data_IF_181679117734
#
_entry.id   IF_181679117734
#
_cell.length_a   1.000
_cell.length_b   1.000
_cell.length_c   1.000
_cell.angle_alpha   90.00
_cell.angle_beta   90.00
_cell.angle_gamma   90.00
#
_symmetry.space_group_name_H-M   'P 1'
#
loop_
_entity.id
_entity.type
_entity.pdbx_description
1 polymer ?
#
# COMPACT_ATOMS: atom_id res chain seq x y z
N UNK A 1 21.90 43.65 20.43
CA UNK A 1 21.19 43.36 19.25
C UNK A 1 21.53 42.47 17.99
N UNK A 2 22.65 43.45 17.53
CA UNK A 2 23.40 42.46 16.22
C UNK A 2 23.80 41.31 16.54
N UNK A 3 24.48 40.53 17.71
CA UNK A 3 24.76 39.49 18.14
C UNK A 3 23.95 38.96 18.42
N UNK A 4 22.83 39.23 19.05
CA UNK A 4 21.05 38.19 19.28
C UNK A 4 20.76 37.54 17.86
N UNK A 5 20.76 38.89 17.04
CA UNK A 5 20.42 38.33 15.70
C UNK A 5 21.05 37.46 15.28
N UNK A 6 22.34 37.41 14.80
CA UNK A 6 23.31 36.88 14.19
C UNK A 6 23.04 35.01 14.81
N UNK A 7 22.91 35.37 16.33
CA UNK A 7 23.00 33.90 16.92
C UNK A 7 21.52 33.13 16.58
N UNK A 8 20.26 34.25 16.91
CA UNK A 8 19.32 33.92 16.06
C UNK A 8 19.03 32.87 14.46
N UNK A 9 19.41 34.11 13.55
CA UNK A 9 19.69 33.31 12.42
C UNK A 9 20.57 32.27 12.04
N UNK A 10 21.86 31.98 12.92
CA UNK A 10 22.80 30.61 12.87
C UNK A 10 21.74 29.51 13.27
N UNK A 11 21.68 29.99 14.37
CA UNK A 11 20.65 28.33 15.18
C UNK A 11 19.32 28.53 14.08
N UNK A 12 18.67 29.15 13.73
CA UNK A 12 17.99 28.53 12.58
C UNK A 12 18.14 28.02 11.37
N UNK A 13 19.30 28.39 10.70
CA UNK A 13 20.08 27.83 9.44
C UNK A 13 20.36 27.01 9.46
N UNK A 14 21.00 26.61 11.03
CA UNK A 14 21.46 25.50 11.41
C UNK A 14 20.17 24.05 11.76
N UNK A 15 19.35 24.22 12.36
CA UNK A 15 18.22 23.71 12.30
C UNK A 15 16.97 23.50 10.65
N UNK A 16 17.46 24.25 10.18
CA UNK A 16 17.30 23.91 8.75
C UNK A 16 18.17 22.94 7.61
N UNK A 17 19.01 22.99 7.99
CA UNK A 17 20.15 22.38 7.40
C UNK A 17 20.52 20.96 7.98
N UNK A 18 19.67 20.63 9.13
CA UNK A 18 19.70 19.57 9.93
C UNK A 18 18.77 18.89 9.32
N UNK A 19 17.44 19.39 9.45
CA UNK A 19 16.18 18.99 8.61
C UNK A 19 16.14 18.45 7.00
N UNK A 20 16.93 19.19 6.85
CA UNK A 20 16.89 18.99 5.28
C UNK A 20 18.58 17.30 5.04
N UNK A 21 19.14 17.39 6.01
CA UNK A 21 19.92 16.27 5.65
C UNK A 21 19.39 14.93 6.14
N UNK A 22 18.48 15.09 7.38
CA UNK A 22 17.42 14.27 8.06
C UNK A 22 16.32 13.42 6.34
N UNK A 23 15.80 14.48 6.01
CA UNK A 23 15.03 14.41 4.64
C UNK A 23 15.57 13.60 3.51
N UNK A 24 16.88 14.12 3.47
CA UNK A 24 17.80 13.57 2.22
C UNK A 24 18.13 11.89 2.54
N UNK A 25 18.61 11.56 4.13
CA UNK A 25 18.65 10.67 4.36
C UNK A 25 17.27 9.77 4.45
N UNK A 26 16.38 9.82 4.79
CA UNK A 26 15.23 9.76 4.95
C UNK A 26 14.73 8.97 3.44
N UNK A 27 14.93 10.38 2.72
CA UNK A 27 14.32 10.17 1.40
C UNK A 27 15.33 8.61 1.00
N UNK A 28 16.81 8.41 0.85
CA UNK A 28 17.57 7.47 0.26
C UNK A 28 17.46 5.85 1.23
N UNK A 29 17.36 6.14 2.11
CA UNK A 29 16.85 5.16 3.11
C UNK A 29 16.07 4.48 2.36
N UNK A 30 14.81 5.04 1.92
CA UNK A 30 12.91 4.13 2.04
C UNK A 30 13.27 4.05 0.54
N UNK A 31 13.75 5.40 -0.59
CA UNK A 31 13.63 4.78 -1.85
C UNK A 31 14.64 4.28 -2.75
N UNK A 32 15.99 4.20 -2.22
CA UNK A 32 16.73 3.76 -3.38
C UNK A 32 17.31 2.42 -2.71
N UNK A 33 16.48 1.62 -1.67
CA UNK A 33 16.28 0.40 -1.57
C UNK A 33 15.90 -0.35 -2.19
N UNK A 34 15.81 -1.73 -2.70
CA UNK A 34 15.01 -2.66 -3.17
C UNK A 34 14.22 -4.05 -1.93
N UNK A 35 12.85 -3.93 -2.37
CA UNK A 35 12.33 -4.94 -0.92
C UNK A 35 12.08 -6.61 -1.46
N UNK A 36 12.73 -7.05 -1.16
CA UNK A 36 12.46 -8.28 -1.46
C UNK A 36 11.87 -9.23 -0.42
N UNK A 37 11.09 -8.76 0.37
CA UNK A 37 10.30 -9.20 1.39
C UNK A 37 11.95 -10.12 2.61
N UNK A 38 11.53 -10.83 3.54
CA UNK A 38 11.92 -11.49 4.30
C UNK A 38 12.03 -13.13 4.33
N UNK A 39 13.46 -13.60 3.89
CA UNK A 39 14.15 -15.06 3.26
C UNK A 39 13.37 -16.05 4.05
N UNK A 40 13.10 -15.91 5.19
CA UNK A 40 12.72 -16.69 6.37
C UNK A 40 11.44 -16.53 6.64
N UNK A 41 10.38 -15.74 6.09
CA UNK A 41 9.04 -15.91 6.18
C UNK A 41 8.48 -16.63 5.16
N UNK A 42 7.50 -17.52 5.41
CA UNK A 42 6.51 -18.54 4.73
C UNK A 42 5.76 -17.03 3.88
N UNK A 43 5.62 -16.98 2.63
CA UNK A 43 5.18 -16.70 1.87
C UNK A 43 3.65 -17.47 1.17
N UNK A 44 2.87 -17.69 1.40
CA UNK A 44 1.73 -18.70 0.49
C UNK A 44 1.36 -18.28 -1.09
N UNK A 45 1.86 -19.35 -1.60
CA UNK A 45 1.46 -19.63 -3.07
C UNK A 45 -0.20 -19.93 -2.96
N UNK A 46 0.12 -20.46 -4.60
CA UNK A 46 -1.71 -20.88 -5.01
C UNK A 46 -2.01 -22.53 -4.44
N UNK A 47 -0.80 -23.24 -4.53
CA UNK A 47 -0.78 -24.44 -3.78
C UNK A 47 -1.25 -24.54 -2.90
N UNK A 48 -1.13 -23.60 -2.01
CA UNK A 48 -1.52 -23.82 -0.26
C UNK A 48 -2.97 -23.82 -0.30
N UNK A 49 -3.50 -23.54 -1.11
CA UNK A 49 -5.31 -23.27 -1.16
C UNK A 49 -5.72 -23.92 -2.10
N UNK A 50 -6.52 -24.69 -1.94
CA UNK A 50 -7.68 -25.74 -2.57
C UNK A 50 -8.29 -25.21 -3.60
N UNK A 51 -7.94 -25.12 -5.39
CA UNK A 51 -8.91 -24.81 -6.42
C UNK A 51 -8.33 -23.20 -6.46
N UNK A 52 -6.91 -23.14 -6.08
CA UNK A 52 -6.65 -21.86 -6.57
C UNK A 52 -5.40 -22.16 -7.41
N UNK A 53 -5.57 -21.23 -8.60
CA UNK A 53 -4.79 -21.12 -10.09
C UNK A 53 -3.54 -19.93 -9.86
N UNK A 54 -2.98 -20.09 -10.04
CA UNK A 54 -1.95 -18.85 -10.36
C UNK A 54 -1.28 -18.93 -11.67
N UNK A 55 -1.29 -18.11 -12.54
CA UNK A 55 -0.75 -18.22 -14.10
C UNK A 55 0.16 -17.00 -14.32
N UNK A 56 1.60 -16.97 -14.01
CA UNK A 56 2.57 -15.75 -14.31
C UNK A 56 2.41 -15.38 -15.45
N UNK A 57 2.05 -13.91 -14.77
CA UNK A 57 1.80 -12.21 -15.55
C UNK A 57 3.28 -11.94 -15.89
N UNK A 58 3.44 -11.27 -16.71
CA UNK A 58 4.75 -10.10 -16.88
C UNK A 58 4.28 -8.87 -17.68
N UNK A 59 4.51 -7.43 -17.93
CA UNK A 59 4.09 -5.89 -18.29
C UNK A 59 5.58 -5.17 -17.93
N UNK A 60 5.40 -4.27 -19.11
CA UNK A 60 6.15 -3.36 -18.58
C UNK A 60 5.72 -1.82 -18.13
N UNK A 61 6.02 -1.63 -16.86
CA UNK A 61 5.88 -0.10 -15.92
C UNK A 61 6.40 1.23 -17.29
N UNK A 62 5.51 2.15 -16.84
CA UNK A 62 6.16 3.31 -18.11
C UNK A 62 7.42 3.99 -17.59
N UNK A 63 8.14 3.55 -16.83
CA UNK A 63 9.27 3.55 -16.51
C UNK A 63 10.30 2.34 -17.18
N UNK A 64 10.06 1.28 -17.90
CA UNK A 64 10.77 0.55 -18.91
C UNK A 64 11.25 -1.13 -17.99
N UNK A 65 10.80 -0.96 -16.69
CA UNK A 65 10.85 -2.02 -15.68
C UNK A 65 10.13 -2.98 -15.99
N UNK A 66 10.23 -4.70 -15.98
CA UNK A 66 9.17 -5.33 -16.37
C UNK A 66 8.73 -5.90 -15.13
N UNK A 67 7.61 -5.90 -14.81
CA UNK A 67 6.73 -6.23 -13.80
C UNK A 67 6.07 -7.76 -13.59
N UNK A 68 6.64 -8.10 -12.58
CA UNK A 68 5.57 -9.63 -12.49
C UNK A 68 4.93 -10.06 -11.49
N UNK A 69 3.91 -10.85 -11.77
CA UNK A 69 2.83 -11.35 -10.72
C UNK A 69 2.32 -12.84 -11.69
N UNK A 70 0.88 -12.47 -10.91
CA UNK A 70 0.22 -13.69 -11.37
C UNK A 70 -1.25 -13.02 -11.58
N UNK A 71 -2.00 -13.56 -12.21
CA UNK A 71 -3.30 -13.81 -12.63
C UNK A 71 -3.65 -15.21 -11.84
N UNK A 72 -4.65 -14.88 -10.34
CA UNK A 72 -4.96 -15.74 -9.71
C UNK A 72 -6.89 -16.17 -10.45
N UNK A 73 -7.12 -17.14 -9.78
CA UNK A 73 -8.59 -17.81 -10.81
C UNK A 73 -9.10 -18.77 -9.81
N UNK A 74 -9.88 -19.16 -10.39
CA UNK A 74 -10.45 -20.74 -9.77
C UNK A 74 -10.71 -21.39 -11.58
N UNK A 75 -10.77 -22.77 -11.84
CA UNK A 75 -10.94 -22.94 -12.93
C UNK A 75 -12.21 -23.31 -13.18
N UNK A 76 -13.02 -23.24 -14.26
CA UNK A 76 -14.03 -23.25 -14.80
C UNK A 76 -15.32 -21.89 -14.11
N UNK A 77 -14.65 -21.78 -13.58
CA UNK A 77 -15.53 -20.50 -13.41
C UNK A 77 -15.76 -18.68 -14.30
N UNK A 78 -16.66 -18.59 -14.39
CA UNK A 78 -16.72 -17.18 -15.53
C UNK A 78 -16.36 -15.86 -14.13
N UNK A 79 -15.73 -15.32 -14.57
CA UNK A 79 -15.44 -14.22 -13.58
C UNK A 79 -16.45 -13.08 -13.79
N UNK A 80 -16.81 -12.81 -12.31
CA UNK A 80 -17.44 -11.52 -11.95
C UNK A 80 -17.04 -10.46 -12.51
N UNK A 81 -15.50 -10.05 -12.03
CA UNK A 81 -14.84 -9.00 -12.72
C UNK A 81 -13.63 -9.17 -12.76
N UNK A 82 -12.33 -8.65 -12.70
CA UNK A 82 -11.11 -8.52 -12.82
C UNK A 82 -11.01 -7.78 -11.62
N UNK A 83 -10.39 -8.08 -10.22
CA UNK A 83 -9.74 -7.04 -9.43
C UNK A 83 -7.97 -7.02 -9.85
N UNK A 84 -7.74 -5.73 -9.95
CA UNK A 84 -6.38 -5.19 -10.03
C UNK A 84 -5.40 -4.88 -8.46
N UNK A 85 -4.86 -5.64 -7.89
CA UNK A 85 -4.39 -5.61 -6.74
C UNK A 85 -2.90 -4.61 -6.38
N UNK A 86 -2.45 -3.82 -5.71
CA UNK A 86 -1.78 -3.20 -5.55
C UNK A 86 -1.30 -3.47 -4.18
N UNK A 87 -0.17 -4.24 -3.61
CA UNK A 87 0.62 -4.52 -2.65
C UNK A 87 1.32 -3.43 -1.65
N UNK A 88 1.10 -3.81 -0.33
CA UNK A 88 2.06 -2.59 0.75
C UNK A 88 2.91 -2.81 0.71
N UNK A 89 3.73 -1.87 1.70
CA UNK A 89 5.19 -1.35 1.58
C UNK A 89 5.91 -2.78 1.76
N UNK A 90 6.95 -3.02 0.87
CA UNK A 90 8.21 -4.14 1.73
C UNK A 90 7.51 -5.60 1.07
N UNK A 91 7.09 -6.19 1.15
CA UNK A 91 6.43 -7.56 0.82
C UNK A 91 6.53 -8.17 -0.41
N UNK A 92 5.59 -7.73 -1.33
CA UNK A 92 5.56 -7.75 -2.47
C UNK A 92 3.96 -8.96 -2.37
N UNK A 93 3.46 -8.91 -3.26
CA UNK A 93 1.91 -9.40 -3.22
C UNK A 93 1.67 -10.35 -2.80
N UNK A 94 2.67 -11.56 -2.88
CA UNK A 94 2.77 -12.55 -2.25
C UNK A 94 2.70 -12.85 -0.33
N UNK A 95 2.31 -11.80 0.11
CA UNK A 95 2.00 -11.50 1.47
C UNK A 95 0.50 -11.46 1.59
N UNK A 96 0.05 -11.21 0.59
CA UNK A 96 -1.60 -11.15 0.84
C UNK A 96 -2.04 -12.51 -0.41
N UNK A 97 -1.29 -13.65 -0.40
CA UNK A 97 -2.60 -14.72 -1.45
C UNK A 97 -3.78 -15.12 -0.35
N UNK A 98 -3.91 -14.87 1.27
CA UNK A 98 -4.80 -15.24 1.77
C UNK A 98 -5.91 -14.74 1.15
N UNK A 99 -6.03 -13.34 1.03
CA UNK A 99 -6.87 -12.06 0.89
C UNK A 99 -7.25 -12.37 -0.61
N UNK A 100 -6.33 -13.07 -1.37
CA UNK A 100 -6.37 -12.85 -2.84
C UNK A 100 -6.90 -13.59 -2.86
N UNK A 101 -7.03 -15.49 -2.59
CA UNK A 101 -7.92 -16.38 -2.63
C UNK A 101 -9.01 -15.68 -2.09
N UNK A 102 -9.34 -15.39 -1.09
CA UNK A 102 -10.95 -15.08 -0.62
C UNK A 102 -11.31 -14.18 -1.36
N UNK A 103 -11.03 -13.41 -1.84
CA UNK A 103 -11.65 -12.94 -3.10
C UNK A 103 -12.00 -13.48 -4.45
N UNK A 104 -11.06 -14.28 -4.97
CA UNK A 104 -10.81 -15.20 -6.22
C UNK A 104 -12.40 -16.42 -5.77
N UNK A 105 -12.42 -16.39 -4.34
CA UNK A 105 -13.58 -17.63 -4.13
C UNK A 105 -14.67 -16.85 -4.25
N UNK A 106 -14.61 -15.36 -4.14
CA UNK A 106 -15.71 -14.54 -4.19
C UNK A 106 -16.78 -14.47 -5.68
N UNK A 107 -15.75 -15.18 -6.60
CA UNK A 107 -15.91 -15.20 -7.95
C UNK A 107 -15.00 -13.96 -8.79
N UNK A 108 -13.88 -13.77 -8.66
CA UNK A 108 -13.48 -12.41 -9.04
C UNK A 108 -12.20 -13.32 -9.69
N UNK A 109 -11.35 -12.74 -10.89
CA UNK A 109 -10.19 -12.66 -11.23
C UNK A 109 -9.26 -12.04 -10.59
N UNK A 110 -7.73 -11.91 -10.16
CA UNK A 110 -7.31 -11.18 -9.57
C UNK A 110 -6.02 -11.01 -10.36
N UNK A 111 -5.84 -10.11 -10.60
CA UNK A 111 -4.37 -9.61 -11.36
C UNK A 111 -3.79 -9.00 -9.99
N UNK A 112 -2.28 -9.72 -9.37
CA UNK A 112 -1.56 -9.45 -8.48
C UNK A 112 -0.02 -9.55 -9.01
N UNK A 113 0.56 -8.14 -8.67
CA UNK A 113 1.66 -8.12 -9.34
C UNK A 113 3.11 -7.43 -8.12
N UNK A 114 4.34 -7.26 -8.06
CA UNK A 114 5.37 -6.98 -7.61
C UNK A 114 5.32 -5.40 -8.34
N UNK A 115 5.12 -4.00 -7.32
CA UNK A 115 6.17 -3.11 -8.17
C UNK A 115 7.63 -3.31 -8.01
N UNK A 116 7.91 -2.13 -8.51
CA UNK A 116 9.22 -1.90 -9.36
C UNK A 116 10.33 -1.75 -7.99
N UNK A 117 11.05 -2.28 -8.16
CA UNK A 117 12.24 -2.30 -6.80
C UNK A 117 11.58 -3.14 -5.62
N UNK A 118 10.69 -4.18 -5.90
CA UNK A 118 9.89 -5.49 -5.08
C UNK A 118 10.49 -6.57 -5.20
N UNK A 119 10.28 -7.40 -4.77
CA UNK A 119 10.36 -9.63 -4.72
C UNK A 119 10.39 -9.29 -6.24
N UNK A 120 9.69 -9.98 -7.68
CA UNK A 120 10.20 -10.45 -8.66
C UNK A 120 10.38 -9.69 -9.91
N UNK A 121 10.21 -8.60 -9.58
CA UNK A 121 9.57 -7.11 -10.09
C UNK A 121 11.16 -6.84 -10.36
N UNK A 122 11.51 -6.02 -11.66
CA UNK A 122 12.31 -5.56 -11.95
C UNK A 122 12.99 -4.38 -11.66
N UNK A 123 14.08 -3.60 -11.22
CA UNK A 123 14.17 -2.33 -10.52
C UNK A 123 15.30 -2.15 -9.21
N UNK A 124 16.36 -1.53 -9.92
CA UNK A 124 17.18 -1.59 -8.45
C UNK A 124 16.60 -0.84 -6.48
N UNK A 125 15.83 -0.49 -7.60
CA UNK A 125 15.15 0.20 -6.01
C UNK A 125 13.99 0.86 -6.24
N UNK A 126 12.99 0.68 -5.34
CA UNK A 126 11.89 1.43 -4.98
C UNK A 126 11.47 2.28 -5.72
N UNK A 127 12.53 3.23 -6.24
CA UNK A 127 12.96 5.11 -6.51
C UNK A 127 11.40 5.83 -5.83
N UNK A 128 10.58 5.33 -5.23
CA UNK A 128 9.49 5.92 -4.33
C UNK A 128 8.20 5.43 -4.43
N UNK A 129 7.32 6.04 -3.26
CA UNK A 129 6.02 6.09 -3.61
C UNK A 129 5.45 6.24 -4.51
N UNK A 130 5.29 7.63 -4.96
CA UNK A 130 4.89 7.41 -6.72
C UNK A 130 5.20 6.76 -7.48
N UNK A 131 6.43 6.09 -7.93
CA UNK A 131 6.53 5.00 -8.59
C UNK A 131 5.19 3.75 -8.69
N UNK A 132 4.56 3.71 -7.35
CA UNK A 132 3.86 2.10 -7.52
C UNK A 132 2.87 2.72 -8.30
N UNK A 133 2.39 4.04 -8.06
CA UNK A 133 1.14 4.89 -8.79
C UNK A 133 1.21 4.76 -10.53
N UNK A 134 2.84 4.91 -10.98
CA UNK A 134 3.05 4.73 -12.74
C UNK A 134 3.07 2.88 -12.88
N UNK A 135 3.35 2.38 -11.74
CA UNK A 135 3.39 0.69 -12.13
C UNK A 135 1.70 0.61 -11.51
N UNK A 136 0.72 0.64 -10.86
CA UNK A 136 -0.97 0.34 -11.12
C UNK A 136 -1.31 1.24 -12.38
N UNK A 137 -1.18 2.01 -12.87
CA UNK A 137 -1.54 2.79 -13.89
C UNK A 137 -1.01 1.43 -15.10
N UNK A 138 0.12 1.15 -15.00
CA UNK A 138 1.08 -0.23 -16.45
C UNK A 138 0.02 -1.39 -15.87
N UNK A 139 -0.46 -1.73 -14.86
CA UNK A 139 -1.06 -2.87 -14.80
C UNK A 139 -2.49 -2.88 -15.10
N UNK A 140 -3.41 -1.15 -15.32
CA UNK A 140 -4.73 -1.00 -15.95
C UNK A 140 -4.39 -1.36 -17.23
N UNK A 141 -3.47 -0.41 -17.76
CA UNK A 141 -3.32 -0.62 -19.59
C UNK A 141 -3.01 -1.55 -20.02
N UNK A 142 -2.09 -2.44 -18.91
CA UNK A 142 -2.09 -4.30 -19.17
C UNK A 142 -3.24 -4.94 -19.39
N UNK A 143 -4.18 -4.56 -18.74
CA UNK A 143 -5.28 -5.22 -18.11
C UNK A 143 -6.47 -4.89 -19.89
N UNK A 144 -6.25 -3.58 -19.74
CA UNK A 144 -7.22 -2.89 -21.29
C UNK A 144 -6.85 -3.25 -22.24
N UNK A 145 -5.34 -3.64 -22.82
CA UNK A 145 -4.81 -4.10 -23.99
C UNK A 145 -4.62 -5.46 -23.98
N UNK A 146 -5.44 -6.80 -22.95
CA UNK A 146 -5.07 -8.35 -23.24
C UNK A 146 -6.92 -8.17 -23.04
N UNK A 147 -6.64 -8.78 -24.77
CA UNK A 147 -7.97 -9.76 -25.18
C UNK A 147 -8.75 -10.40 -24.02
N UNK A 148 -8.04 -11.27 -23.30
CA UNK A 148 -8.50 -11.84 -22.12
C UNK A 148 -9.41 -11.31 -21.44
N UNK A 149 -8.85 -10.15 -20.93
CA UNK A 149 -9.87 -8.99 -20.27
C UNK A 149 -11.16 -8.04 -20.41
N UNK A 150 -10.92 -8.49 -22.25
CA UNK A 150 -12.49 -7.64 -22.74
C UNK A 150 -13.66 -7.55 -22.15
N UNK A 151 -14.51 -6.60 -22.11
CA UNK A 151 -15.72 -6.54 -21.54
C UNK A 151 -15.54 -6.64 -20.13
N UNK A 152 -14.78 -7.21 -19.33
CA UNK A 152 -14.74 -7.45 -18.05
C UNK A 152 -14.54 -5.80 -17.52
N UNK A 153 -15.47 -5.60 -16.20
CA UNK A 153 -15.32 -4.36 -15.13
C UNK A 153 -13.62 -4.76 -14.23
N UNK A 154 -12.80 -3.39 -14.07
CA UNK A 154 -11.82 -3.76 -13.44
C UNK A 154 -12.07 -2.78 -12.07
N UNK A 155 -11.66 -3.70 -10.86
CA UNK A 155 -11.79 -2.98 -9.72
C UNK A 155 -10.54 -2.94 -9.67
N UNK A 156 -9.59 -1.95 -8.66
CA UNK A 156 -8.47 -1.54 -8.19
C UNK A 156 -8.95 -1.86 -6.59
N UNK A 157 -7.95 -3.18 -5.83
CA UNK A 157 -7.54 -3.08 -4.51
C UNK A 157 -6.62 -3.08 -4.26
N UNK A 158 -6.27 -1.93 -3.06
CA UNK A 158 -5.26 -2.13 -2.15
C UNK A 158 -4.89 -2.06 -1.18
N UNK A 159 -4.15 -2.20 -0.31
CA UNK A 159 -3.61 -2.11 1.36
C UNK A 159 -2.55 -1.06 1.43
N UNK A 160 -2.25 -0.03 2.50
CA UNK A 160 -1.46 0.88 2.80
C UNK A 160 -0.57 1.50 1.62
N UNK A 161 0.44 1.67 1.07
CA UNK A 161 1.11 1.87 -0.14
C UNK A 161 -0.13 1.83 -1.35
N UNK A 162 -0.43 0.54 -1.12
CA UNK A 162 -1.13 -0.30 -2.92
C UNK A 162 -2.57 0.48 -2.73
N UNK A 163 -3.27 1.32 -1.56
CA UNK A 163 -3.96 1.94 -1.66
C UNK A 163 -4.12 3.49 -2.09
N UNK A 164 -2.51 4.30 -1.55
CA UNK A 164 -2.42 5.08 -2.06
C UNK A 164 -2.11 5.30 -3.66
N UNK A 165 -1.91 4.07 -3.72
CA UNK A 165 -1.76 3.70 -5.27
C UNK A 165 -2.97 4.09 -6.07
N UNK A 166 -3.75 3.01 -5.18
CA UNK A 166 -5.21 2.80 -6.20
C UNK A 166 -6.04 4.43 -6.02
N UNK A 167 -5.72 5.00 -4.96
CA UNK A 167 -6.51 6.63 -4.92
C UNK A 167 -5.79 7.12 -5.77
N UNK A 168 -4.92 7.48 -6.68
CA UNK A 168 -4.22 8.33 -7.27
C UNK A 168 -3.94 7.74 -8.47
N UNK A 169 -4.85 6.76 -9.12
CA UNK A 169 -4.88 5.62 -10.26
C UNK A 169 -6.02 5.86 -10.71
N UNK A 170 -7.47 6.69 -9.76
CA UNK A 170 -8.82 6.88 -10.53
C UNK A 170 -9.13 6.96 -11.46
N UNK A 171 -8.11 7.87 -12.35
CA UNK A 171 -8.80 8.54 -13.41
C UNK A 171 -7.97 7.92 -14.58
N UNK A 172 -7.22 6.79 -14.75
CA UNK A 172 -6.94 6.07 -15.76
C UNK A 172 -8.53 5.36 -16.31
N UNK A 173 -8.46 5.45 -17.68
CA UNK A 173 -9.64 4.43 -17.99
C UNK A 173 -9.92 2.94 -17.70
N UNK A 174 -10.55 2.80 -18.09
CA UNK A 174 -11.60 1.13 -17.59
C UNK A 174 -11.47 0.98 -16.61
N UNK A 175 -11.26 1.56 -15.44
CA UNK A 175 -11.36 1.46 -14.19
C UNK A 175 -13.20 1.57 -13.66
N UNK A 176 -13.61 0.67 -13.47
CA UNK A 176 -15.50 0.27 -13.15
C UNK A 176 -15.37 1.20 -11.63
N UNK A 177 -14.26 0.84 -10.42
CA UNK A 177 -14.19 1.29 -8.94
C UNK A 177 -13.44 0.76 -8.06
N UNK A 178 -12.95 1.21 -7.11
CA UNK A 178 -11.88 1.31 -6.72
C UNK A 178 -12.32 0.34 -4.49
N UNK A 179 -11.13 -0.02 -3.84
CA UNK A 179 -11.12 -0.51 -2.46
C UNK A 179 -10.02 0.14 -2.01
N UNK A 180 -9.95 1.08 -1.06
CA UNK A 180 -8.46 1.77 -0.74
C UNK A 180 -8.06 1.17 1.03
N UNK A 181 -7.76 0.21 1.48
CA UNK A 181 -7.46 -0.02 2.62
C UNK A 181 -6.22 0.59 3.00
N UNK A 182 -6.66 1.45 4.35
CA UNK A 182 -5.59 1.96 5.42
C UNK A 182 -4.14 3.01 4.51
N UNK A 183 -4.86 3.78 3.24
CA UNK A 183 -4.39 4.60 2.33
C UNK A 183 -3.77 6.04 3.08
N UNK A 184 -2.70 6.76 2.66
CA UNK A 184 -2.28 7.78 3.08
C UNK A 184 -2.31 9.07 2.13
N UNK A 185 -2.48 10.23 2.29
CA UNK A 185 -2.39 11.66 1.75
C UNK A 185 -1.38 11.55 0.80
N UNK A 186 0.00 11.44 1.07
CA UNK A 186 0.99 11.83 0.02
C UNK A 186 2.04 11.36 0.99
N UNK A 187 3.06 10.78 -0.23
CA UNK A 187 4.62 10.16 -0.11
C UNK A 187 5.22 10.92 1.21
N UNK A 188 5.60 12.05 0.79
CA UNK A 188 6.18 12.70 1.57
C UNK A 188 5.23 12.99 2.92
N UNK A 189 3.92 13.06 3.19
CA UNK A 189 3.69 13.82 3.97
C UNK A 189 3.58 12.23 5.31
N UNK A 190 3.50 10.85 4.45
CA UNK A 190 3.29 9.74 5.37
C UNK A 190 5.51 9.44 6.11
N UNK A 191 6.03 10.05 5.21
CA UNK A 191 6.89 9.85 5.67
C UNK A 191 7.96 10.82 6.86
N UNK A 192 7.51 12.17 6.75
CA UNK A 192 7.68 13.10 8.13
C UNK A 192 6.62 12.65 9.04
N UNK A 193 5.62 12.16 8.83
CA UNK A 193 5.22 11.72 10.26
C UNK A 193 5.67 10.61 11.09
N UNK A 194 6.20 9.99 9.90
CA UNK A 194 6.87 8.71 11.14
C UNK A 194 8.38 8.76 10.91
N UNK A 195 8.94 9.70 10.63
CA UNK A 195 10.42 10.18 10.91
C UNK A 195 10.23 11.62 12.08
N UNK A 196 10.53 12.80 11.22
CA UNK A 196 10.56 13.79 12.49
C UNK A 196 9.25 14.00 13.02
N UNK A 197 8.24 14.12 12.33
CA UNK A 197 6.81 14.14 13.46
C UNK A 197 6.68 13.39 14.34
N UNK A 198 7.14 12.28 14.86
CA UNK A 198 7.05 11.78 16.06
C UNK A 198 7.61 12.25 17.40
N UNK A 199 9.01 13.34 17.13
CA UNK A 199 9.54 14.00 18.09
C UNK A 199 9.71 15.06 17.91
N UNK A 200 9.15 15.88 17.29
CA UNK A 200 9.03 17.37 16.73
C UNK A 200 7.87 17.77 15.85
N UNK A 201 6.56 17.64 16.11
CA UNK A 201 5.68 18.00 15.65
C UNK A 201 5.57 19.14 14.54
N UNK A 202 6.40 19.96 15.28
CA UNK A 202 6.38 21.05 14.47
C UNK A 202 7.18 21.46 13.41
N UNK A 203 8.16 20.65 12.91
CA UNK A 203 9.07 21.04 11.82
C UNK A 203 8.89 19.73 10.88
N UNK A 204 7.54 19.00 11.48
CA UNK A 204 6.92 17.96 9.94
C UNK A 204 6.75 18.94 8.69
N UNK A 205 6.41 20.16 8.60
CA UNK A 205 6.04 21.02 7.27
C UNK A 205 7.65 20.93 6.52
N UNK A 206 8.69 21.00 7.39
CA UNK A 206 9.65 21.40 7.12
C UNK A 206 10.21 20.76 6.28
N UNK A 207 10.41 19.57 6.97
CA UNK A 207 11.10 17.91 6.48
C UNK A 207 10.19 17.55 4.97
N UNK A 208 8.66 17.86 5.50
CA UNK A 208 7.78 17.51 4.05
C UNK A 208 7.97 18.24 2.50
N UNK A 209 8.44 19.20 2.92
CA UNK A 209 8.76 20.57 1.91
C UNK A 209 10.27 19.90 1.20
N UNK A 210 11.24 19.34 1.69
CA UNK A 210 11.95 18.99 1.55
C UNK A 210 12.14 17.35 0.46
N UNK A 211 11.61 17.00 1.14
CA UNK A 211 10.81 15.34 0.67
C UNK A 211 10.09 15.56 -0.64
N UNK A 212 9.24 16.90 -0.66
CA UNK A 212 8.26 17.08 -1.99
C UNK A 212 9.53 17.87 -3.00
N UNK A 213 10.47 18.34 -2.43
CA UNK A 213 11.34 18.72 -3.55
C UNK A 213 12.15 17.45 -4.15
N UNK A 214 12.82 16.26 -3.29
CA UNK A 214 13.48 15.22 -3.95
C UNK A 214 12.47 14.65 -4.61
N UNK A 215 11.32 14.28 -4.54
CA UNK A 215 10.50 13.67 -5.35
C UNK A 215 10.09 14.44 -6.69
N UNK A 216 10.30 16.16 -6.36
CA UNK A 216 10.07 16.95 -7.92
C UNK A 216 11.11 16.78 -8.40
N UNK A 217 12.33 16.51 -7.80
CA UNK A 217 13.66 16.20 -8.67
C UNK A 217 13.65 14.91 -9.38
N UNK A 218 12.90 14.03 -9.05
CA UNK A 218 13.35 12.47 -9.46
C UNK A 218 11.71 11.99 -10.62
N UNK A 219 10.41 12.76 -9.94
CA UNK A 219 9.25 12.50 -10.72
C UNK A 219 9.45 13.47 -11.79
N UNK A 220 9.92 14.94 -11.87
CA UNK A 220 8.98 15.87 -12.62
C UNK A 220 7.56 16.41 -12.20
N UNK A 221 6.95 16.44 -13.00
CA UNK A 221 5.49 17.45 -12.99
C UNK A 221 4.65 16.86 -12.40
N UNK A 222 4.91 14.86 -12.12
CA UNK A 222 3.93 13.82 -12.15
C UNK A 222 4.31 13.54 -10.34
N UNK A 223 5.32 14.06 -9.70
CA UNK A 223 5.72 14.09 -8.53
C UNK A 223 4.64 14.56 -7.57
N UNK A 224 4.37 13.66 -5.99
CA UNK A 224 3.96 14.19 -4.86
C UNK A 224 2.34 13.97 -5.26
N UNK A 225 2.02 12.76 -5.63
CA UNK A 225 0.82 12.62 -5.85
C UNK A 225 0.13 12.71 -4.28
N UNK A 226 -1.07 13.10 -4.26
CA UNK A 226 -1.64 13.33 -3.46
C UNK A 226 -3.40 12.74 -3.40
N UNK A 227 -3.61 11.48 -2.40
CA UNK A 227 -5.17 11.10 -2.85
C UNK A 227 -6.36 11.97 -2.45
N UNK A 228 -6.19 12.80 -1.38
CA UNK A 228 -7.61 13.46 -1.72
C UNK A 228 -7.95 14.09 -2.66
N UNK A 229 -6.76 15.14 -3.60
CA UNK A 229 -7.00 15.71 -4.81
C UNK A 229 -7.71 14.52 -5.56
N UNK A 230 -6.90 13.55 -5.91
CA UNK A 230 -7.50 12.98 -7.12
C UNK A 230 -8.85 12.55 -6.67
N UNK A 231 -9.31 11.69 -5.18
CA UNK A 231 -10.92 11.62 -4.94
C UNK A 231 -11.72 12.24 -5.38
N UNK A 232 -11.16 13.96 -4.92
CA UNK A 232 -12.36 15.10 -5.33
C UNK A 232 -12.77 15.16 -6.59
N UNK A 233 -11.64 14.35 -7.73
CA UNK A 233 -12.34 14.63 -9.47
C UNK A 233 -12.75 13.72 -9.86
N UNK A 234 -12.77 12.21 -9.22
CA UNK A 234 -13.56 10.93 -9.33
C UNK A 234 -14.61 10.99 -9.19
N UNK A 235 -15.51 10.44 -10.08
CA UNK A 235 -17.08 10.11 -9.88
C UNK A 235 -17.10 8.60 -9.71
N UNK A 236 -16.26 7.77 -9.57
CA UNK A 236 -16.22 6.17 -9.95
C UNK A 236 -16.54 6.01 -8.10
N UNK A 237 -16.99 4.35 -7.97
CA UNK A 237 -17.29 4.08 -6.54
C UNK A 237 -15.96 3.77 -5.70
N UNK A 238 -15.53 4.49 -4.71
CA UNK A 238 -14.81 3.87 -3.40
C UNK A 238 -14.74 3.63 -2.39
N UNK A 239 -14.22 2.50 -2.23
CA UNK A 239 -14.65 2.06 -0.28
C UNK A 239 -13.11 2.52 0.09
N UNK A 240 -13.72 3.11 1.47
CA UNK A 240 -12.64 3.99 2.22
C UNK A 240 -12.50 2.76 3.26
N UNK A 241 -11.44 1.92 4.00
CA UNK A 241 -11.59 1.45 4.71
C UNK A 241 -10.60 1.61 6.12
N UNK A 242 -10.51 1.84 7.13
CA UNK A 242 -9.61 2.05 7.97
C UNK A 242 -9.50 1.51 9.34
N UNK A 243 -8.35 1.40 9.93
CA UNK A 243 -8.30 0.98 11.68
C UNK A 243 -8.23 2.21 12.29
N UNK A 244 -9.10 2.11 13.12
CA UNK A 244 -8.91 3.99 13.63
C UNK A 244 -7.64 3.89 14.85
N UNK A 245 -7.00 2.68 15.37
CA UNK A 245 -5.63 2.22 16.29
C UNK A 245 -4.72 2.18 15.25
N UNK A 246 -4.94 2.60 13.70
CA UNK A 246 -3.58 2.42 12.87
C UNK A 246 -2.55 3.89 13.22
N UNK A 247 -1.12 2.98 13.40
CA UNK A 247 -0.44 3.84 14.38
C UNK A 247 0.93 4.06 13.16
N UNK A 248 0.81 2.92 12.26
CA UNK A 248 1.61 2.95 10.73
C UNK A 248 1.29 3.83 9.96
N UNK A 249 0.31 4.11 9.36
CA UNK A 249 -0.09 5.59 8.91
C UNK A 249 -1.25 6.07 9.92
N UNK A 250 -0.82 7.21 10.42
CA UNK A 250 -1.44 7.72 11.91
C UNK A 250 -3.09 8.19 11.07
N UNK A 251 -4.13 7.14 11.82
CA UNK A 251 -5.56 7.53 11.73
C UNK A 251 -5.45 8.67 11.38
N UNK A 252 -5.53 9.63 12.78
CA UNK A 252 -5.83 10.75 12.85
C UNK A 252 -5.37 12.01 11.82
N UNK A 253 -4.64 11.38 11.54
CA UNK A 253 -3.15 12.04 9.96
C UNK A 253 -3.92 12.05 8.67
N UNK A 254 -4.76 11.12 8.46
CA UNK A 254 -4.63 10.41 7.15
C UNK A 254 -6.34 9.63 7.33
N UNK A 255 -6.27 8.60 7.76
CA UNK A 255 -7.98 7.77 7.39
C UNK A 255 -9.21 8.62 8.47
N UNK A 256 -9.23 9.29 9.23
CA UNK A 256 -9.81 10.46 9.91
C UNK A 256 -9.89 12.10 9.34
N UNK A 257 -9.08 11.77 8.20
CA UNK A 257 -8.85 13.04 7.51
C UNK A 257 -9.84 12.41 6.26
N UNK A 258 -9.44 11.50 5.91
CA UNK A 258 -10.93 10.93 4.46
C UNK A 258 -12.28 10.89 4.83
N UNK A 259 -12.54 10.51 6.01
CA UNK A 259 -13.54 10.21 6.27
C UNK A 259 -14.11 11.57 6.84
N UNK A 260 -13.68 12.46 7.12
CA UNK A 260 -14.42 13.88 7.60
C UNK A 260 -14.37 14.49 6.21
N UNK A 261 -13.95 14.38 5.32
CA UNK A 261 -13.96 14.83 3.64
C UNK A 261 -14.95 14.10 3.01
N UNK A 262 -15.11 12.81 2.98
CA UNK A 262 -15.77 11.98 2.28
C UNK A 262 -16.64 10.93 2.71
N UNK A 263 -17.02 10.84 4.16
CA UNK A 263 -18.45 10.27 4.51
C UNK A 263 -19.37 10.97 4.35
N UNK A 264 -20.34 10.88 3.12
CA UNK A 264 -21.38 11.13 2.40
C UNK A 264 -21.12 11.51 1.48
N UNK A 265 -20.23 11.52 0.34
CA UNK A 265 -20.26 11.60 -1.00
C UNK A 265 -20.69 10.48 -1.16
N UNK A 266 -21.52 10.73 -2.52
CA UNK A 266 -22.69 10.19 -3.41
C UNK A 266 -21.70 8.52 -3.73
N UNK A 267 -20.62 9.07 -4.12
CA UNK A 267 -19.73 7.73 -4.77
C UNK A 267 -18.99 7.31 -3.97
N UNK A 268 -18.60 7.42 -2.33
CA UNK A 268 -17.44 7.11 -1.27
C UNK A 268 -18.34 6.18 -0.25
N UNK A 269 -18.00 4.91 -0.07
CA UNK A 269 -18.53 4.17 1.04
C UNK A 269 -17.36 4.45 1.98
N UNK A 270 -17.98 4.30 3.31
CA UNK A 270 -16.47 4.47 4.37
C UNK A 270 -17.14 3.84 5.33
N UNK A 271 -15.49 2.67 5.88
CA UNK A 271 -15.73 1.51 6.79
C UNK A 271 -15.00 1.71 8.01
N UNK A 272 -14.90 2.18 9.55
CA UNK A 272 -13.49 2.25 10.26
C UNK A 272 -14.23 0.72 11.01
N UNK A 273 -13.02 0.46 11.67
CA UNK A 273 -12.75 -0.84 11.71
C UNK A 273 -12.06 -1.02 13.45
N UNK A 274 -13.42 -0.65 14.27
CA UNK A 274 -12.77 -0.29 15.84
C UNK A 274 -11.54 -0.91 16.33
N UNK A 275 -10.51 -0.27 16.51
CA UNK A 275 -9.79 -0.68 17.39
C UNK A 275 -9.08 -1.98 16.54
N UNK A 276 -8.89 -1.66 15.59
CA UNK A 276 -7.92 -2.55 14.32
C UNK A 276 -6.86 -1.11 14.46
N UNK A 277 -5.73 -1.98 13.84
CA UNK A 277 -4.14 -1.06 13.46
C UNK A 277 -4.45 -1.04 11.80
N UNK A 278 -3.25 -1.64 11.08
CA UNK A 278 -2.81 -1.16 9.79
C UNK A 278 -3.48 -2.26 9.62
N UNK A 279 -3.41 -3.53 9.37
CA UNK A 279 -4.06 -4.50 8.61
C UNK A 279 -5.72 -5.10 9.01
N UNK A 280 -7.06 -4.01 8.67
CA UNK A 280 -8.05 -4.28 9.06
C UNK A 280 -8.59 -5.60 8.15
N UNK A 281 -8.35 -5.79 7.32
CA UNK A 281 -8.37 -7.26 6.70
C UNK A 281 -8.58 -8.57 7.80
N UNK A 282 -7.31 -8.06 8.73
CA UNK A 282 -7.01 -9.39 9.65
C UNK A 282 -8.02 -8.94 11.14
N UNK A 283 -8.85 -10.63 11.83
CA UNK A 283 -8.87 -10.25 12.98
C UNK A 283 -7.54 -9.72 14.11
N UNK A 284 -9.07 -8.98 15.08
CA UNK A 284 -7.46 -8.41 16.16
C UNK A 284 -7.24 -8.96 17.00
N UNK A 285 -6.80 -10.23 16.93
CA UNK A 285 -6.24 -11.60 17.51
C UNK A 285 -5.30 -11.96 16.81
N UNK A 286 -5.10 -12.19 15.48
CA UNK A 286 -4.40 -12.25 14.30
C UNK A 286 -3.23 -11.23 14.08
N UNK A 287 -4.13 -10.02 14.35
CA UNK A 287 -2.62 -8.47 13.99
C UNK A 287 -1.65 -8.41 15.45
N UNK A 288 -2.61 -8.56 16.48
CA UNK A 288 -1.76 -8.68 17.83
C UNK A 288 -0.81 -9.67 17.53
N UNK A 289 -1.16 -10.80 17.33
CA UNK A 289 -0.38 -11.82 17.23
C UNK A 289 1.05 -11.59 16.59
N UNK A 290 0.51 -11.19 15.37
CA UNK A 290 1.56 -10.85 14.12
C UNK A 290 2.64 -9.80 14.77
N UNK A 291 2.17 -9.02 15.65
CA UNK A 291 2.73 -7.77 15.78
C UNK A 291 3.86 -8.40 16.83
N UNK A 292 3.37 -9.01 17.81
CA UNK A 292 3.81 -9.78 18.95
C UNK A 292 5.02 -10.26 18.46
N UNK A 293 4.54 -11.65 17.65
CA UNK A 293 5.73 -12.29 16.95
C UNK A 293 6.58 -11.37 16.24
N UNK A 294 6.41 -10.69 15.31
CA UNK A 294 7.46 -9.69 14.54
C UNK A 294 8.38 -9.14 15.86
N UNK A 295 7.88 -8.10 16.71
CA UNK A 295 8.47 -7.70 17.75
C UNK A 295 9.40 -8.40 18.71
N UNK A 296 9.05 -9.81 19.64
CA UNK A 296 10.05 -11.18 19.54
C UNK A 296 10.72 -11.37 18.85
N UNK A 297 10.82 -11.57 17.87
CA UNK A 297 11.74 -11.95 16.11
C UNK A 297 12.56 -10.37 16.69
N UNK A 298 12.13 -9.17 16.82
CA UNK A 298 13.28 -8.27 15.81
C UNK A 298 13.91 -8.00 17.84
N UNK A 299 13.16 -8.43 18.90
CA UNK A 299 14.10 -7.80 20.13
C UNK A 299 14.71 -9.32 19.99
N UNK A 300 14.96 -10.30 19.98
CA UNK A 300 15.57 -11.21 19.56
C UNK A 300 17.22 -11.79 18.79
N UNK A 301 16.82 -10.85 17.70
CA UNK A 301 17.74 -10.60 16.58
C UNK A 301 19.04 -9.57 17.39
N UNK A 302 18.60 -8.86 18.18
CA UNK A 302 19.44 -8.29 18.48
C UNK A 302 20.63 -8.58 19.82
N UNK A 303 20.06 -9.49 20.42
CA UNK A 303 20.38 -10.83 21.34
C UNK A 303 21.16 -11.93 20.87
N UNK A 304 20.66 -12.38 19.93
CA UNK A 304 21.25 -13.68 19.64
C UNK A 304 20.05 -13.64 17.96
N UNK A 305 21.31 -13.71 17.02
CA UNK A 305 20.64 -13.90 15.20
C UNK A 305 20.41 -14.79 15.25
N UNK A 306 21.09 -16.25 15.42
CA UNK A 306 20.45 -18.01 15.29
C UNK A 306 19.09 -18.19 15.80
N UNK A 307 19.20 -17.57 16.97
CA UNK A 307 17.81 -18.34 17.84
C UNK A 307 16.47 -17.23 17.36
N UNK A 308 16.64 -16.12 16.69
CA UNK A 308 15.72 -15.24 16.09
C UNK A 308 15.49 -16.24 14.98
N UNK A 309 16.59 -16.44 13.92
CA UNK A 309 15.71 -17.39 13.06
C UNK A 309 15.23 -18.91 13.07
N UNK A 310 15.68 -19.25 14.17
CA UNK A 310 14.98 -20.36 14.64
C UNK A 310 13.25 -20.01 14.95
N UNK A 311 13.39 -18.79 15.44
CA UNK A 311 11.29 -18.15 15.75
C UNK A 311 10.82 -18.24 14.49
N UNK A 312 11.33 -17.64 13.47
CA UNK A 312 10.91 -17.88 12.29
C UNK A 312 9.78 -18.89 11.74
N UNK A 313 10.81 -20.10 12.13
CA UNK A 313 10.50 -21.59 11.47
C UNK A 313 8.82 -22.13 12.67
N UNK A 314 9.03 -21.52 13.70
CA UNK A 314 7.86 -21.15 14.56
C UNK A 314 6.90 -20.85 14.62
N UNK A 315 6.92 -19.36 13.78
CA UNK A 315 5.62 -19.00 13.55
C UNK A 315 4.20 -19.85 13.12
N UNK A 316 3.00 -19.19 13.74
CA UNK A 316 1.98 -20.13 13.92
C UNK A 316 1.02 -19.02 12.47
N UNK A 317 1.61 -19.41 11.51
CA UNK A 317 0.95 -18.67 9.96
C UNK A 317 -0.79 -19.03 10.06
N UNK A 318 -1.28 -19.73 10.50
CA UNK A 318 -2.91 -20.10 10.63
C UNK A 318 -3.45 -18.72 11.37
N UNK A 319 -2.77 -18.61 12.55
CA UNK A 319 -3.05 -17.31 13.39
C UNK A 319 -3.17 -16.27 12.89
N UNK A 320 -1.79 -15.98 12.43
CA UNK A 320 -1.10 -14.37 12.34
C UNK A 320 -1.83 -14.11 10.77
N UNK A 321 -2.59 -14.87 9.92
CA UNK A 321 -3.10 -14.52 8.59
C UNK A 321 -4.82 -14.79 9.06
N UNK A 322 -4.77 -14.84 10.34
CA UNK A 322 -6.75 -14.51 9.84
C UNK A 322 -7.68 -13.85 9.51
N UNK A 323 -8.43 -13.91 8.77
CA UNK A 323 -8.98 -12.47 7.97
C UNK A 323 -10.49 -12.30 8.78
N UNK A 324 -10.74 -11.14 8.95
CA UNK A 324 -11.70 -10.87 9.26
C UNK A 324 -12.93 -10.89 8.02
N UNK A 325 -14.14 -11.93 8.91
CA UNK A 325 -14.83 -12.25 7.77
C UNK A 325 -15.81 -10.80 7.21
N UNK A 326 -15.93 -10.35 8.01
CA UNK A 326 -16.69 -8.86 8.23
C UNK A 326 -16.05 -8.00 7.13
N UNK A 327 -15.42 -7.86 7.37
CA UNK A 327 -14.10 -6.73 6.32
C UNK A 327 -14.13 -7.50 5.01
N UNK A 328 -13.71 -8.53 4.49
CA UNK A 328 -13.21 -9.54 3.74
C UNK A 328 -14.97 -9.67 2.80
N UNK A 329 -16.30 -9.58 3.98
CA UNK A 329 -17.33 -9.47 2.78
C UNK A 329 -17.85 -8.29 2.43
N UNK A 330 -17.21 -7.32 3.47
CA UNK A 330 -17.97 -5.88 2.78
C UNK A 330 -17.37 -5.51 1.28
N UNK A 331 -15.84 -5.81 1.61
CA UNK A 331 -14.89 -5.57 0.20
C UNK A 331 -15.76 -6.25 -0.67
N UNK A 332 -16.31 -7.44 -0.65
CA UNK A 332 -16.77 -8.60 -1.64
C UNK A 332 -18.14 -7.88 -2.06
N UNK A 333 -19.04 -7.54 -0.96
CA UNK A 333 -20.21 -6.81 -1.35
C UNK A 333 -20.17 -5.74 -2.04
N UNK A 334 -19.24 -4.85 -1.88
CA UNK A 334 -18.93 -3.39 -2.67
C UNK A 334 -18.32 -4.29 -4.57
N UNK A 335 -17.48 -4.43 -4.39
CA UNK A 335 -16.87 -5.23 -5.69
C UNK A 335 -18.35 -6.14 -6.21
N UNK A 336 -19.39 -6.60 -5.30
CA UNK A 336 -20.42 -7.41 -5.97
C UNK A 336 -21.52 -5.93 -6.77
N UNK A 337 -21.26 -4.60 -5.92
CA UNK A 337 -22.47 -3.94 -6.12
C UNK A 337 -21.63 -3.47 -7.35
N UNK A 338 -20.53 -3.11 -7.45
CA UNK A 338 -19.87 -2.60 -8.89
C UNK A 338 -20.00 -3.40 -10.36
N UNK A 339 -19.87 -4.54 -10.30
CA UNK A 339 -20.00 -5.71 -10.89
C UNK A 339 -21.25 -6.09 -11.36
N UNK A 340 -23.00 -6.00 -10.73
CA UNK A 340 -23.98 -6.13 -11.00
C UNK A 340 -24.37 -4.68 -11.76
N UNK A 341 -24.28 -3.65 -11.37
CA UNK A 341 -24.41 -2.52 -11.97
C UNK A 341 -24.15 -2.01 -13.57
N UNK A 342 -24.70 -1.90 -13.99
CA UNK A 342 -25.03 -1.86 -15.72
C UNK A 342 -24.28 -0.18 -15.97
#
# INVERSE_FOLDING_TARGET
MVIALIVVVSGTAAVIFAVFVLALFVFNRINNKRYNGNKFLKYFSADDFPGLLAEPISFLSDCGQTLRGFLYQRKECQPKALVIFAHGFGAGHRAYTTELNTIVQAGYWVLAYDATGCAESDGKNLRGFDQGVYDLCAAVRYANNCARFDGMKKILLGHSWGAFCVLNSLEEDGISGAVAMCGFISGAKVLSQNTIGKYFPALTFLEEAFLRLFYRMRFGRKANRNSLKSLRRTKKKVLLIYGDADRTVNYKKNGAVFLREFCGAENVVCMVCEGKAHNPYLTKDAERAMNETFSAIAAQKKKNYQKAVEMYARIDYAKITQEDRQVMRTVIEFCDSISAGQ
#
